data_IF_134954668428
#
_entry.id   IF_134954668428
#
_cell.length_a   1.000
_cell.length_b   1.000
_cell.length_c   1.000
_cell.angle_alpha   90.00
_cell.angle_beta   90.00
_cell.angle_gamma   90.00
#
_symmetry.space_group_name_H-M   'P 1'
#
loop_
_entity.id
_entity.type
_entity.pdbx_description
1 polymer ?
#
# COMPACT_ATOMS: atom_id res chain seq x y z
N UNK A 1 24.91 10.19 10.36
CA UNK A 1 23.68 9.92 10.20
C UNK A 1 23.21 9.17 9.57
N UNK A 2 22.64 10.83 8.14
CA UNK A 2 22.25 10.14 7.05
C UNK A 2 22.40 9.61 6.02
N UNK A 3 23.60 8.75 5.93
CA UNK A 3 24.14 7.85 5.41
C UNK A 3 23.57 6.26 5.41
N UNK A 4 23.39 6.29 7.04
CA UNK A 4 22.42 4.83 7.34
C UNK A 4 21.40 5.00 7.24
N UNK A 5 20.29 6.04 7.44
CA UNK A 5 18.71 6.17 7.36
C UNK A 5 18.61 6.19 5.32
N UNK A 6 19.39 6.76 4.78
CA UNK A 6 19.50 6.83 3.56
C UNK A 6 19.65 5.00 2.87
N UNK A 7 20.92 4.24 3.43
CA UNK A 7 21.10 3.19 3.36
C UNK A 7 20.11 1.72 4.09
N UNK A 8 19.27 2.38 5.11
CA UNK A 8 18.36 1.34 5.63
C UNK A 8 16.82 1.66 4.61
N UNK A 9 16.48 2.61 4.09
CA UNK A 9 15.49 3.42 2.88
C UNK A 9 15.52 2.09 2.10
N UNK A 10 16.90 2.39 1.28
CA UNK A 10 17.42 1.58 -0.12
C UNK A 10 17.02 0.03 0.04
N UNK A 11 17.79 -0.46 1.20
CA UNK A 11 17.58 -1.74 1.18
C UNK A 11 16.31 -2.39 1.56
N UNK A 12 15.33 -1.33 2.64
CA UNK A 12 13.93 -1.75 2.59
C UNK A 12 12.72 -1.65 1.57
N UNK A 13 13.34 -0.41 0.43
CA UNK A 13 12.66 -0.36 -0.65
C UNK A 13 11.11 -0.96 -1.19
N UNK A 14 11.48 -2.35 -1.52
CA UNK A 14 10.66 -3.20 -1.99
C UNK A 14 9.98 -3.65 -1.44
N UNK A 15 10.16 -4.06 0.09
CA UNK A 15 9.28 -4.13 1.06
C UNK A 15 7.96 -3.45 1.25
N UNK A 16 7.84 -2.10 0.87
CA UNK A 16 7.02 -1.38 1.09
C UNK A 16 6.93 -0.06 0.15
N UNK A 17 6.87 -0.09 -1.62
CA UNK A 17 7.73 1.40 -1.87
C UNK A 17 7.04 2.37 -1.66
N UNK A 18 5.66 2.57 -1.36
CA UNK A 18 4.76 3.48 -0.72
C UNK A 18 5.52 3.85 0.53
N UNK A 19 5.67 3.39 1.55
CA UNK A 19 6.50 3.46 2.96
C UNK A 19 7.68 4.38 3.23
N UNK A 20 8.36 3.49 1.89
CA UNK A 20 10.27 3.86 1.84
C UNK A 20 9.65 5.12 0.87
N UNK A 21 9.51 4.72 -0.48
CA UNK A 21 9.06 6.40 -1.13
C UNK A 21 8.87 7.66 -0.58
N UNK A 22 7.67 7.99 0.37
CA UNK A 22 7.81 8.39 1.38
C UNK A 22 8.65 9.37 2.37
N UNK A 23 9.12 8.05 2.71
CA UNK A 23 10.50 8.37 3.93
C UNK A 23 11.40 8.96 3.19
N UNK A 24 11.93 8.38 1.38
CA UNK A 24 13.10 8.62 1.25
C UNK A 24 13.13 10.37 0.55
N UNK A 25 11.54 10.55 0.45
CA UNK A 25 11.15 12.17 0.23
C UNK A 25 11.56 13.36 1.16
N UNK A 26 10.86 12.72 2.43
CA UNK A 26 11.21 13.42 3.64
C UNK A 26 12.76 13.24 4.20
N UNK A 27 13.55 12.50 3.81
CA UNK A 27 14.90 12.44 4.10
C UNK A 27 15.72 13.52 2.92
N UNK A 28 15.04 13.30 1.77
CA UNK A 28 15.55 14.61 0.81
C UNK A 28 15.08 16.08 1.39
N UNK A 29 14.03 16.26 1.17
CA UNK A 29 13.44 17.77 2.47
C UNK A 29 14.10 18.34 3.31
N UNK A 30 14.37 17.53 3.68
CA UNK A 30 15.43 17.18 5.24
C UNK A 30 16.56 18.05 4.92
N UNK A 31 17.71 17.07 3.99
CA UNK A 31 18.67 17.61 3.40
C UNK A 31 18.76 19.19 3.07
N UNK A 32 17.72 19.13 2.35
CA UNK A 32 17.84 20.33 1.79
C UNK A 32 17.50 21.80 2.50
N UNK A 33 16.32 21.64 3.47
CA UNK A 33 16.55 22.31 3.91
C UNK A 33 17.38 22.52 5.38
N UNK A 34 18.52 21.69 5.75
CA UNK A 34 19.86 22.12 6.30
C UNK A 34 20.45 22.47 5.30
N UNK A 35 20.93 22.38 4.03
CA UNK A 35 21.72 23.77 2.99
C UNK A 35 21.32 24.24 3.46
N UNK A 36 19.78 24.95 3.40
CA UNK A 36 19.45 26.18 2.86
C UNK A 36 19.53 27.26 4.26
N UNK A 37 20.00 26.98 5.34
CA UNK A 37 20.23 27.30 6.90
C UNK A 37 18.68 26.88 7.33
N UNK A 38 17.41 26.34 6.87
CA UNK A 38 16.43 26.40 7.51
C UNK A 38 16.72 25.37 8.71
N UNK A 39 17.15 24.57 8.66
CA UNK A 39 17.24 23.88 9.94
C UNK A 39 18.56 23.46 10.75
N UNK A 40 18.99 23.91 12.20
CA UNK A 40 19.73 23.80 12.49
C UNK A 40 20.26 22.40 12.60
N UNK A 41 21.54 22.07 12.99
CA UNK A 41 22.67 20.64 13.57
C UNK A 41 21.30 19.62 14.30
N UNK A 42 20.92 20.25 15.67
CA UNK A 42 20.08 19.69 16.76
C UNK A 42 18.66 19.06 16.10
N UNK A 43 17.90 20.22 15.04
CA UNK A 43 16.48 20.05 14.39
C UNK A 43 16.91 18.75 13.62
N UNK A 44 18.19 18.77 12.29
CA UNK A 44 18.41 17.55 11.97
C UNK A 44 18.43 16.53 12.19
N UNK A 45 19.09 16.45 13.52
CA UNK A 45 19.36 14.87 14.23
C UNK A 45 17.92 14.46 14.75
N UNK A 46 17.43 15.63 15.53
CA UNK A 46 16.42 15.25 15.91
C UNK A 46 14.95 14.53 14.74
N UNK A 47 15.30 14.92 14.01
CA UNK A 47 14.41 14.42 12.59
C UNK A 47 15.23 13.27 11.85
N UNK A 48 16.20 13.10 11.47
CA UNK A 48 16.68 12.16 11.23
C UNK A 48 16.56 10.81 11.99
N UNK A 49 16.73 10.91 13.26
CA UNK A 49 16.09 10.14 14.54
C UNK A 49 14.93 9.89 14.66
N UNK A 50 13.83 10.41 14.27
CA UNK A 50 12.11 10.37 13.52
C UNK A 50 12.15 9.44 12.59
N UNK A 51 12.83 9.42 11.58
CA UNK A 51 12.76 8.73 10.29
C UNK A 51 13.36 7.08 10.56
N UNK A 52 13.76 7.18 11.33
CA UNK A 52 14.63 5.95 11.72
C UNK A 52 14.19 4.84 12.58
N UNK A 53 13.54 5.91 13.61
CA UNK A 53 12.65 4.80 14.81
C UNK A 53 11.18 4.87 14.21
N UNK A 54 10.54 5.42 12.83
CA UNK A 54 9.69 5.19 12.33
C UNK A 54 9.99 3.98 10.89
N UNK A 55 11.44 3.61 10.39
CA UNK A 55 11.58 2.50 10.05
C UNK A 55 12.09 1.10 11.09
N UNK A 56 12.20 1.61 11.97
CA UNK A 56 12.46 0.29 13.37
C UNK A 56 10.90 0.29 13.90
N UNK A 57 9.80 0.97 13.89
CA UNK A 57 8.57 0.36 14.61
C UNK A 57 7.66 0.00 13.85
N UNK A 58 8.02 -0.56 12.61
CA UNK A 58 7.01 -1.45 11.45
C UNK A 58 6.04 -2.56 11.72
N UNK A 59 6.68 -3.21 12.66
CA UNK A 59 6.06 -4.64 13.40
C UNK A 59 5.09 -3.65 14.48
N UNK A 60 5.35 -2.69 14.95
CA UNK A 60 4.62 -1.79 15.80
C UNK A 60 3.53 -1.18 15.21
N UNK A 61 3.48 -0.32 14.08
CA UNK A 61 2.40 -0.23 13.29
C UNK A 61 1.58 -0.90 12.33
N UNK A 62 2.41 -1.91 12.82
CA UNK A 62 1.01 -3.18 11.79
C UNK A 62 0.11 -3.45 12.84
N UNK A 63 0.45 -4.01 14.51
CA UNK A 63 0.05 -4.49 15.21
C UNK A 63 -1.12 -3.37 15.91
N UNK A 64 -0.79 -2.11 15.99
CA UNK A 64 -1.36 -0.94 15.74
C UNK A 64 -2.61 -0.85 15.68
N UNK A 65 -2.48 -1.53 14.04
CA UNK A 65 -3.67 -1.26 13.05
C UNK A 65 -4.02 -2.49 13.02
N UNK A 66 -4.21 -3.22 14.01
CA UNK A 66 -4.63 -4.74 14.21
C UNK A 66 -4.08 -5.37 12.63
N UNK A 67 -3.45 -5.27 11.95
CA UNK A 67 -2.35 -6.15 10.83
C UNK A 67 -2.01 -7.37 11.51
N UNK A 68 -1.61 -8.29 10.85
CA UNK A 68 -1.12 -9.56 11.30
C UNK A 68 0.73 -9.38 11.44
N UNK A 69 1.30 -8.73 10.04
CA UNK A 69 2.38 -8.14 9.85
C UNK A 69 3.14 -7.17 9.66
N UNK A 70 4.57 -7.14 9.09
CA UNK A 70 4.81 -5.68 8.37
C UNK A 70 4.34 -6.22 6.81
N UNK A 71 4.05 -7.51 6.32
CA UNK A 71 3.67 -7.98 4.86
C UNK A 71 2.46 -7.05 4.96
N UNK A 72 1.56 -7.41 5.72
CA UNK A 72 -0.03 -6.72 5.61
C UNK A 72 0.06 -5.45 5.63
N UNK A 73 1.05 -4.63 6.16
CA UNK A 73 1.43 -3.10 6.18
C UNK A 73 1.28 -2.91 5.23
N UNK A 74 2.55 -3.59 4.45
CA UNK A 74 2.73 -3.03 3.08
C UNK A 74 1.41 -3.39 2.29
N UNK A 75 1.46 -4.29 2.02
CA UNK A 75 -0.69 -4.13 1.02
C UNK A 75 -1.09 -2.81 1.61
N UNK A 76 -1.27 -3.12 2.88
CA UNK A 76 -2.76 -1.71 3.40
C UNK A 76 -2.21 -0.43 2.87
N UNK A 77 -0.70 -0.23 2.75
CA UNK A 77 -0.31 1.19 2.15
C UNK A 77 -0.53 1.33 0.93
N UNK A 78 -0.12 0.50 0.11
CA UNK A 78 -0.54 0.47 -0.95
C UNK A 78 -2.16 0.29 -1.82
N UNK A 79 -3.10 -0.11 -0.61
CA UNK A 79 -4.27 -0.02 -1.05
C UNK A 79 -4.36 1.88 -1.02
N UNK A 80 -4.07 1.99 0.41
CA UNK A 80 -4.27 3.40 1.09
C UNK A 80 -4.11 4.22 -0.76
N UNK A 81 -3.16 4.47 -0.89
CA UNK A 81 -2.62 5.14 -1.53
C UNK A 81 -3.09 5.30 -2.91
N UNK A 82 -3.76 4.28 -3.08
CA UNK A 82 -4.79 4.23 -4.70
C UNK A 82 -5.88 4.71 -4.17
N UNK A 83 -6.51 4.09 -3.01
CA UNK A 83 -7.92 4.73 -2.35
C UNK A 83 -8.10 5.66 -1.72
N UNK A 84 -7.26 6.46 -1.71
CA UNK A 84 -7.25 8.02 -0.83
C UNK A 84 -8.16 9.03 -1.14
N UNK A 85 -8.69 8.97 -1.90
CA UNK A 85 -9.83 9.62 -2.82
C UNK A 85 -10.96 9.21 -2.72
N UNK A 86 -11.19 8.38 -1.70
CA UNK A 86 -12.75 7.65 -1.57
C UNK A 86 -12.91 8.04 -0.23
N UNK A 87 -12.85 8.00 1.32
CA UNK A 87 -13.22 8.34 2.39
C UNK A 87 -13.54 7.12 2.64
N UNK A 88 -12.71 5.64 2.21
CA UNK A 88 -12.98 4.66 2.70
C UNK A 88 -12.28 5.03 4.45
N UNK A 89 -13.04 4.42 5.67
CA UNK A 89 -12.92 4.63 6.70
C UNK A 89 -12.04 3.28 7.21
N UNK A 90 -11.28 3.55 7.85
CA UNK A 90 -10.08 2.98 8.31
C UNK A 90 -10.11 1.34 8.07
N UNK A 91 -11.19 0.93 9.38
CA UNK A 91 -11.38 -0.27 9.14
C UNK A 91 -11.94 -1.07 7.69
N UNK A 92 -12.41 -0.27 7.10
CA UNK A 92 -12.94 -1.08 6.00
C UNK A 92 -11.54 -1.32 4.63
N UNK A 93 -11.01 -0.31 4.68
CA UNK A 93 -8.86 -0.43 4.67
C UNK A 93 -8.68 -1.83 5.13
N UNK A 94 -8.14 -1.85 6.46
CA UNK A 94 -8.35 -3.16 7.18
C UNK A 94 -8.84 -4.29 6.58
N UNK A 95 -9.98 -4.82 6.38
CA UNK A 95 -10.44 -5.72 6.30
C UNK A 95 -9.98 -6.11 4.37
N UNK A 96 -10.45 -5.01 3.80
CA UNK A 96 -9.77 -5.30 2.47
C UNK A 96 -8.52 -5.81 2.56
N UNK A 97 -7.58 -5.06 2.71
CA UNK A 97 -5.97 -5.91 3.39
C UNK A 97 -6.26 -7.09 3.38
N UNK A 98 -6.80 -7.43 4.48
CA UNK A 98 -6.68 -8.93 5.11
C UNK A 98 -7.46 -9.93 4.05
N UNK A 99 -8.38 -9.58 3.29
CA UNK A 99 -8.87 -10.45 1.95
C UNK A 99 -8.16 -10.70 1.23
N UNK A 100 -7.53 -9.52 0.90
CA UNK A 100 -6.36 -9.64 -0.73
C UNK A 100 -5.44 -9.85 -0.46
N UNK A 101 -4.49 -10.13 0.95
CA UNK A 101 -3.78 -11.04 1.37
C UNK A 101 -3.83 -12.37 1.05
N UNK A 102 -4.66 -12.57 1.74
CA UNK A 102 -5.35 -14.12 1.55
C UNK A 102 -5.77 -14.61 0.71
N UNK A 103 -6.39 -13.85 -0.16
CA UNK A 103 -6.49 -14.46 -1.58
C UNK A 103 -5.12 -14.25 -2.27
N UNK A 104 -4.06 -13.50 -2.36
CA UNK A 104 -2.77 -13.62 -2.90
C UNK A 104 -1.69 -14.52 -2.44
N UNK A 105 -2.01 -14.94 -0.96
CA UNK A 105 -1.30 -16.14 0.10
C UNK A 105 -1.42 -17.75 -1.17
N UNK A 106 -2.98 -17.79 -1.28
CA UNK A 106 -3.31 -19.10 -1.73
C UNK A 106 -2.55 -19.20 -3.59
N UNK A 107 -1.83 -17.87 -4.25
CA UNK A 107 -1.34 -18.32 -5.21
C UNK A 107 0.04 -18.06 -4.66
N UNK A 108 0.78 -17.47 -3.62
CA UNK A 108 2.15 -17.59 -3.39
C UNK A 108 2.89 -18.72 -2.98
N UNK A 109 2.03 -19.49 -2.87
CA UNK A 109 2.58 -21.16 -2.36
C UNK A 109 2.98 -21.69 -3.53
N UNK A 110 2.87 -21.34 -4.70
CA UNK A 110 3.20 -21.98 -5.90
C UNK A 110 4.71 -21.18 -7.21
N UNK A 111 5.68 -21.40 -6.45
CA UNK A 111 7.04 -20.97 -6.63
C UNK A 111 7.22 -20.86 -8.19
N UNK A 112 6.34 -21.08 -9.10
CA UNK A 112 6.32 -20.73 -10.78
C UNK A 112 5.65 -19.46 -10.76
N UNK A 113 4.94 -18.79 -9.89
CA UNK A 113 4.08 -17.76 -10.10
C UNK A 113 5.10 -16.63 -10.55
N UNK A 114 6.17 -16.00 -10.45
CA UNK A 114 7.07 -15.54 -11.09
C UNK A 114 7.64 -15.74 -12.40
N UNK A 115 7.16 -16.92 -12.89
CA UNK A 115 7.30 -17.24 -14.07
C UNK A 115 6.54 -17.55 -15.39
N UNK A 116 5.26 -17.58 -14.95
CA UNK A 116 4.09 -18.09 -15.31
C UNK A 116 2.89 -16.93 -15.49
N UNK A 117 2.87 -16.12 -16.36
CA UNK A 117 1.82 -15.30 -16.63
C UNK A 117 0.65 -15.48 -16.22
N UNK A 118 0.61 -17.07 -17.14
CA UNK A 118 -1.22 -17.76 -17.02
C UNK A 118 -1.47 -17.32 -15.72
N UNK A 119 -0.51 -17.68 -14.28
CA UNK A 119 -0.92 -17.70 -12.71
C UNK A 119 -0.95 -16.04 -12.43
N UNK A 120 -0.02 -15.30 -13.03
CA UNK A 120 -0.31 -13.68 -12.77
C UNK A 120 -1.90 -12.98 -13.18
N UNK A 121 -1.86 -13.67 -14.49
CA UNK A 121 -3.18 -13.17 -14.88
C UNK A 121 -4.07 -13.67 -14.18
N UNK A 122 -4.18 -15.05 -13.55
CA UNK A 122 -5.78 -15.64 -12.96
C UNK A 122 -5.53 -14.69 -11.31
N UNK A 123 -4.49 -14.44 -10.76
CA UNK A 123 -4.24 -14.15 -9.58
C UNK A 123 -5.13 -12.30 -9.70
N UNK A 124 -4.51 -11.28 -10.58
CA UNK A 124 -5.00 -10.39 -11.14
C UNK A 124 -6.82 -10.48 -11.41
N UNK A 125 -7.44 -11.51 -11.96
CA UNK A 125 -9.05 -11.57 -12.23
C UNK A 125 -9.62 -11.72 -10.93
N UNK A 126 -8.73 -12.68 -9.46
CA UNK A 126 -9.27 -13.45 -8.68
C UNK A 126 -9.38 -11.81 -7.52
N UNK A 127 -8.11 -10.73 -8.02
CA UNK A 127 -8.24 -10.02 -6.81
C UNK A 127 -9.26 -8.63 -7.21
N UNK A 128 -9.23 -8.51 -8.79
CA UNK A 128 -10.09 -7.47 -9.12
C UNK A 128 -11.13 -8.08 -9.82
N UNK A 129 -11.62 -9.38 -8.90
CA UNK A 129 -13.11 -9.96 -8.84
C UNK A 129 -14.44 -9.09 -8.49
N UNK A 130 -15.42 -9.01 -9.06
CA UNK A 130 -16.78 -7.93 -8.32
C UNK A 130 -16.89 -8.39 -7.00
N UNK A 131 -16.84 -9.66 -6.40
CA UNK A 131 -16.57 -9.63 -4.74
C UNK A 131 -16.13 -8.13 -4.25
N UNK A 132 -15.25 -7.71 -4.89
CA UNK A 132 -15.10 -6.28 -4.31
C UNK A 132 -15.10 -4.99 -4.65
N UNK A 133 -16.50 -5.19 -5.83
CA UNK A 133 -16.57 -3.83 -6.43
C UNK A 133 -18.19 -3.95 -6.58
N UNK A 134 -18.99 -4.72 -5.50
CA UNK A 134 -20.19 -4.19 -5.08
C UNK A 134 -20.55 -3.87 -3.33
N UNK A 135 -21.38 -3.50 -3.42
CA UNK A 135 -21.20 -1.92 -2.70
C UNK A 135 -20.70 -1.49 -1.11
N UNK A 136 -19.53 -1.21 -1.19
CA UNK A 136 -19.54 0.06 -0.04
C UNK A 136 -19.94 1.15 -0.61
N UNK A 137 -19.78 1.63 -2.02
CA UNK A 137 -20.37 2.62 -2.51
C UNK A 137 -20.80 2.33 -3.84
N UNK A 138 -21.55 2.51 -4.39
CA UNK A 138 -21.91 2.51 -5.55
C UNK A 138 -21.34 4.00 -6.62
N UNK A 139 -20.40 3.82 -7.42
CA UNK A 139 -19.74 5.01 -8.34
C UNK A 139 -20.89 5.31 -9.21
N UNK A 140 -20.47 6.51 -9.23
CA UNK A 140 -21.33 7.70 -10.28
C UNK A 140 -21.30 6.99 -11.66
N UNK A 141 -21.18 6.02 -11.78
CA UNK A 141 -21.09 5.26 -13.61
C UNK A 141 -21.92 4.31 -13.31
N UNK A 142 -22.54 3.87 -12.00
CA UNK A 142 -22.98 2.82 -11.93
C UNK A 142 -24.45 2.39 -12.56
N UNK A 143 -25.13 3.76 -13.27
CA UNK A 143 -26.25 3.50 -13.77
C UNK A 143 -25.82 2.55 -15.16
N UNK A 144 -24.90 3.23 -15.77
CA UNK A 144 -24.32 2.87 -17.34
C UNK A 144 -24.35 1.39 -17.07
N UNK A 145 -23.58 0.61 -16.36
CA UNK A 145 -23.25 -0.93 -15.86
C UNK A 145 -24.68 -1.56 -15.67
N UNK A 146 -25.54 -1.40 -14.97
CA UNK A 146 -26.74 -2.02 -15.35
C UNK A 146 -27.49 -2.01 -15.79
N UNK A 147 -27.98 -0.84 -17.17
CA UNK A 147 -28.28 -0.32 -17.91
C UNK A 147 -27.44 -1.42 -19.37
N UNK A 148 -26.26 -1.92 -19.12
CA UNK A 148 -25.72 -2.31 -19.98
C UNK A 148 -26.25 -4.12 -19.85
N UNK A 149 -26.12 -4.51 -18.42
CA UNK A 149 -26.78 -6.10 -18.43
C UNK A 149 -27.96 -6.04 -18.21
N UNK A 150 -28.93 -5.54 -18.24
CA UNK A 150 -30.35 -5.41 -18.55
C UNK A 150 -30.33 -5.36 -20.36
N UNK A 151 -29.62 -5.02 -21.28
CA UNK A 151 -29.84 -5.09 -22.11
C UNK A 151 -29.23 -6.54 -22.84
N UNK A 152 -28.38 -7.40 -21.86
CA UNK A 152 -27.32 -8.20 -22.63
C UNK A 152 -28.46 -9.73 -22.33
N UNK A 153 -29.07 -9.62 -21.11
CA UNK A 153 -30.23 -10.97 -20.43
C UNK A 153 -31.18 -10.76 -21.52
N UNK A 154 -31.79 -9.69 -22.06
CA UNK A 154 -33.39 -9.11 -23.07
C UNK A 154 -32.48 -10.09 -24.54
N UNK A 155 -31.65 -10.53 -24.65
CA UNK A 155 -30.76 -10.53 -26.12
C UNK A 155 -30.49 -12.31 -26.14
N UNK A 156 -30.94 -13.28 -24.61
CA UNK A 156 -31.07 -14.47 -25.26
C UNK A 156 -32.70 -15.52 -25.07
#
# INVERSE_FOLDING_TARGET
MQNAVKHEINIRFDEDPVQYGSLRDRLEELIEKYREGRYNERETIEELRALMDEIRSRDKQARNKGLRDETDLSFYHAIEDVLDEHDAGEENLIALTADLVGTVEEFVTKVEWKEKTQLQNRMRKEASSPRYITPIFPPPWAEKYLAFERSWEMKI
#
